data_IF_065782908161
#
_entry.id   IF_065782908161
#
_cell.length_a   1.000
_cell.length_b   1.000
_cell.length_c   1.000
_cell.angle_alpha   90.00
_cell.angle_beta   90.00
_cell.angle_gamma   90.00
#
_symmetry.space_group_name_H-M   'P 1'
#
loop_
_entity.id
_entity.type
_entity.pdbx_description
1 polymer ?
#
# COMPACT_ATOMS: atom_id res chain seq x y z
N UNK A 1 7.90 30.75 -27.16
CA UNK A 1 8.82 29.80 -27.15
C UNK A 1 8.21 28.29 -26.75
N UNK A 2 7.68 27.33 -27.42
CA UNK A 2 7.28 26.31 -26.70
C UNK A 2 7.73 25.73 -25.80
N UNK A 3 7.16 25.30 -24.82
CA UNK A 3 8.29 24.57 -23.90
C UNK A 3 7.71 22.90 -24.09
N UNK A 4 9.03 22.51 -24.37
CA UNK A 4 8.93 21.10 -24.82
C UNK A 4 9.23 20.41 -23.35
N UNK A 5 7.99 19.78 -23.14
CA UNK A 5 7.40 18.84 -22.04
C UNK A 5 8.27 17.58 -22.69
N UNK A 6 9.26 17.26 -21.67
CA UNK A 6 9.86 15.79 -21.43
C UNK A 6 9.09 15.07 -20.90
N UNK A 7 8.48 14.36 -21.67
CA UNK A 7 7.76 13.18 -21.60
C UNK A 7 9.12 12.18 -20.95
N UNK A 8 8.83 12.07 -19.54
CA UNK A 8 9.96 10.74 -19.20
C UNK A 8 9.14 9.14 -20.30
N UNK A 9 10.22 8.66 -20.47
CA UNK A 9 9.78 7.58 -21.09
C UNK A 9 9.08 6.38 -19.81
N UNK A 10 7.80 6.04 -20.32
CA UNK A 10 7.09 5.24 -19.13
C UNK A 10 7.83 4.23 -19.68
N UNK A 11 8.72 3.55 -18.53
CA UNK A 11 8.94 2.38 -18.30
C UNK A 11 7.92 1.53 -18.70
N UNK A 12 7.55 0.49 -19.73
CA UNK A 12 6.49 -0.37 -19.76
C UNK A 12 6.87 -1.45 -18.74
N UNK A 13 6.31 -0.96 -17.11
CA UNK A 13 6.20 -1.95 -15.99
C UNK A 13 5.99 -3.44 -16.48
N UNK A 14 5.23 -3.54 -17.26
CA UNK A 14 4.60 -5.34 -17.87
C UNK A 14 5.76 -5.65 -18.77
N UNK A 15 6.77 -4.79 -18.84
CA UNK A 15 7.81 -5.72 -20.01
C UNK A 15 9.26 -5.39 -19.24
N UNK A 16 9.31 -4.83 -18.09
CA UNK A 16 10.31 -5.28 -16.73
C UNK A 16 10.01 -6.55 -16.14
N UNK A 17 8.65 -6.58 -15.64
CA UNK A 17 8.34 -7.68 -15.02
C UNK A 17 7.77 -9.48 -15.89
N UNK A 18 7.78 -9.08 -17.10
CA UNK A 18 7.92 -10.38 -18.39
C UNK A 18 9.49 -10.49 -18.43
N UNK A 19 10.43 -9.78 -18.40
CA UNK A 19 11.78 -10.20 -18.60
C UNK A 19 12.22 -10.89 -17.90
N UNK A 20 12.23 -10.75 -16.09
CA UNK A 20 12.33 -10.92 -14.78
C UNK A 20 11.81 -12.27 -15.27
N UNK A 21 10.47 -12.59 -15.40
CA UNK A 21 9.78 -13.86 -15.50
C UNK A 21 10.37 -15.37 -16.49
N UNK A 22 10.21 -14.23 -17.92
CA UNK A 22 11.36 -15.10 -18.75
C UNK A 22 12.68 -15.21 -18.37
N UNK A 23 13.59 -14.87 -17.32
CA UNK A 23 15.13 -14.97 -17.28
C UNK A 23 14.77 -16.13 -16.19
N UNK A 24 13.69 -16.00 -15.18
CA UNK A 24 13.69 -17.16 -13.82
C UNK A 24 13.03 -18.33 -13.91
N UNK A 25 12.46 -18.38 -15.83
CA UNK A 25 11.56 -19.79 -16.06
C UNK A 25 12.82 -21.20 -16.65
N UNK A 26 13.64 -20.33 -16.28
CA UNK A 26 15.18 -21.66 -16.78
C UNK A 26 15.81 -21.99 -15.50
N UNK A 27 15.28 -21.49 -14.61
CA UNK A 27 16.22 -21.80 -13.39
C UNK A 27 16.35 -23.32 -13.06
N UNK A 28 17.02 -24.01 -12.60
CA UNK A 28 16.98 -25.47 -12.31
C UNK A 28 16.53 -25.45 -11.02
N UNK A 29 15.49 -26.47 -10.45
CA UNK A 29 15.29 -26.95 -9.07
C UNK A 29 16.46 -27.38 -8.50
N UNK A 30 16.70 -27.44 -7.19
CA UNK A 30 17.35 -27.89 -6.13
C UNK A 30 17.02 -29.54 -6.00
N UNK A 31 17.85 -30.73 -5.61
CA UNK A 31 17.65 -31.17 -4.53
C UNK A 31 17.65 -31.55 -3.15
N UNK A 32 17.54 -31.95 -2.03
CA UNK A 32 17.75 -31.57 -1.14
C UNK A 32 18.78 -31.75 -0.58
N UNK A 33 19.55 -32.45 -1.06
CA UNK A 33 20.87 -33.12 -0.98
C UNK A 33 22.13 -31.62 -1.04
N UNK A 34 21.31 -31.16 -2.47
CA UNK A 34 22.06 -30.13 -2.60
C UNK A 34 21.78 -28.92 -1.99
N UNK A 35 20.59 -28.86 -2.28
CA UNK A 35 20.21 -27.73 -1.07
C UNK A 35 20.67 -27.46 0.74
N UNK A 36 21.26 -28.74 1.08
CA UNK A 36 21.50 -29.05 2.19
C UNK A 36 23.32 -28.92 2.42
N UNK A 37 23.51 -29.34 1.06
CA UNK A 37 25.66 -28.70 0.83
C UNK A 37 25.66 -27.40 0.80
N UNK A 38 24.94 -26.74 -0.29
CA UNK A 38 24.44 -25.42 -0.60
C UNK A 38 24.52 -24.91 1.23
N UNK A 39 23.55 -25.04 2.26
CA UNK A 39 23.58 -24.39 3.15
C UNK A 39 24.62 -24.77 4.36
N UNK A 40 25.83 -25.45 3.93
CA UNK A 40 27.11 -25.56 5.05
C UNK A 40 27.72 -24.43 4.08
N UNK A 41 27.84 -24.28 2.83
CA UNK A 41 28.88 -23.32 2.23
C UNK A 41 27.94 -21.78 2.80
N UNK A 42 26.95 -21.55 2.77
CA UNK A 42 26.45 -20.25 3.19
C UNK A 42 27.29 -20.44 4.66
N UNK A 43 26.89 -20.97 5.36
CA UNK A 43 27.44 -20.94 6.79
C UNK A 43 28.71 -20.80 6.89
N UNK A 44 29.82 -20.93 6.11
CA UNK A 44 31.08 -21.00 5.91
C UNK A 44 31.65 -19.60 5.29
N UNK A 45 30.34 -18.76 5.03
CA UNK A 45 30.52 -17.31 4.02
C UNK A 45 30.48 -17.61 2.76
N UNK A 46 29.98 -18.65 1.71
CA UNK A 46 30.15 -18.33 0.95
C UNK A 46 29.06 -17.83 0.16
N UNK A 47 28.96 -16.23 -0.68
CA UNK A 47 28.23 -15.29 -1.19
C UNK A 47 27.44 -16.33 -2.40
N UNK A 48 28.44 -16.94 -3.33
CA UNK A 48 28.09 -17.97 -4.47
C UNK A 48 26.75 -18.57 -4.08
N UNK A 49 26.99 -19.81 -3.44
CA UNK A 49 26.66 -20.67 -2.88
C UNK A 49 24.78 -19.76 -2.34
N UNK A 50 25.18 -18.96 -1.52
CA UNK A 50 23.62 -18.05 -1.29
C UNK A 50 23.24 -17.68 -2.24
N UNK A 51 23.82 -17.02 -3.33
CA UNK A 51 23.28 -16.64 -5.20
C UNK A 51 22.51 -17.82 -5.52
N UNK A 52 23.27 -19.07 -5.66
CA UNK A 52 22.54 -20.40 -6.32
C UNK A 52 21.62 -20.89 -5.59
N UNK A 53 21.44 -20.76 -4.28
CA UNK A 53 20.02 -21.51 -3.61
C UNK A 53 18.96 -20.47 -3.60
N UNK A 54 19.15 -18.90 -3.32
CA UNK A 54 18.34 -17.72 -4.09
C UNK A 54 17.54 -17.85 -5.36
N UNK A 55 18.80 -17.78 -6.27
CA UNK A 55 18.06 -18.00 -7.73
C UNK A 55 17.20 -19.25 -8.06
N UNK A 56 18.23 -20.35 -7.90
CA UNK A 56 16.85 -21.49 -7.59
C UNK A 56 15.56 -21.75 -6.99
N UNK A 57 14.85 -20.97 -6.32
CA UNK A 57 14.03 -21.00 -5.52
C UNK A 57 12.65 -19.42 -5.97
N UNK A 58 13.52 -18.40 -6.42
CA UNK A 58 12.55 -16.92 -7.45
C UNK A 58 11.53 -17.37 -7.91
N UNK A 59 11.42 -18.27 -9.04
CA UNK A 59 9.75 -19.28 -9.16
C UNK A 59 8.73 -19.28 -7.76
N UNK A 60 9.44 -19.43 -6.91
CA UNK A 60 8.43 -20.24 -5.72
C UNK A 60 7.95 -18.65 -4.97
N UNK A 61 9.16 -17.47 -5.20
CA UNK A 61 8.60 -16.21 -4.76
C UNK A 61 7.05 -15.62 -5.45
N UNK A 62 7.59 -15.93 -6.95
CA UNK A 62 6.66 -15.36 -7.75
C UNK A 62 5.07 -16.30 -7.24
N UNK A 63 4.94 -17.42 -7.52
CA UNK A 63 4.05 -18.41 -7.43
C UNK A 63 3.31 -17.63 -5.76
N UNK A 64 4.26 -17.30 -4.25
CA UNK A 64 3.38 -16.77 -3.01
C UNK A 64 3.07 -15.65 -3.18
N UNK A 65 3.98 -14.45 -3.94
CA UNK A 65 3.43 -13.35 -4.51
C UNK A 65 1.96 -12.87 -5.26
N UNK A 66 1.68 -14.00 -5.98
CA UNK A 66 0.56 -13.65 -6.67
C UNK A 66 -0.63 -13.86 -5.58
N UNK A 67 -0.67 -14.82 -4.94
CA UNK A 67 -1.46 -14.83 -3.41
C UNK A 67 -1.79 -13.62 -2.74
N UNK A 68 -1.25 -12.48 -2.79
CA UNK A 68 -1.19 -11.20 -2.19
C UNK A 68 -1.38 -9.99 -3.16
N UNK A 69 -1.90 -10.58 -4.58
CA UNK A 69 -2.14 -9.28 -5.55
C UNK A 69 -3.49 -8.16 -5.42
N UNK A 70 -3.92 -7.02 -5.72
CA UNK A 70 -4.54 -6.65 -5.66
C UNK A 70 -4.88 -6.40 -4.08
N UNK A 71 -3.92 -6.29 -3.33
CA UNK A 71 -3.84 -6.01 -1.87
C UNK A 71 -3.57 -4.41 -1.59
N UNK A 72 -3.72 -3.46 -2.92
CA UNK A 72 -2.41 -2.09 -2.41
C UNK A 72 -1.09 -2.47 -3.35
N UNK A 73 -0.75 -3.33 -3.20
CA UNK A 73 0.95 -3.23 -4.00
C UNK A 73 0.47 -3.65 -5.57
N UNK A 74 1.63 -3.70 -6.39
CA UNK A 74 2.07 -4.44 -7.55
C UNK A 74 2.61 -5.31 -7.48
N UNK A 75 2.41 -6.52 -8.55
CA UNK A 75 2.59 -7.72 -8.12
C UNK A 75 4.30 -7.62 -8.56
N UNK A 76 5.04 -6.45 -8.95
CA UNK A 76 6.58 -6.38 -8.78
C UNK A 76 7.53 -6.04 -8.14
N UNK A 77 6.32 -5.29 -7.12
CA UNK A 77 6.82 -4.88 -5.39
C UNK A 77 6.48 -5.59 -4.83
N UNK A 78 5.53 -7.11 -4.71
CA UNK A 78 5.22 -7.92 -3.80
C UNK A 78 6.24 -9.28 -3.87
N UNK A 79 7.17 -9.32 -5.26
CA UNK A 79 7.75 -10.21 -5.65
C UNK A 79 9.36 -9.42 -5.18
N UNK A 80 9.46 -8.58 -5.05
CA UNK A 80 10.81 -7.65 -4.86
C UNK A 80 11.09 -7.55 -3.25
N UNK A 81 9.71 -7.50 -2.44
CA UNK A 81 9.61 -7.59 -0.97
C UNK A 81 9.63 -9.13 -0.56
N UNK A 82 8.91 -10.43 -1.46
CA UNK A 82 9.33 -11.41 -0.93
C UNK A 82 10.64 -12.53 -1.38
N UNK A 83 11.32 -11.35 -2.54
CA UNK A 83 13.17 -11.79 -2.46
C UNK A 83 13.88 -11.09 -1.52
N UNK A 84 13.26 -10.71 -0.76
CA UNK A 84 14.15 -9.83 0.46
C UNK A 84 13.70 -11.14 1.75
N UNK A 85 12.51 -11.61 1.85
CA UNK A 85 12.28 -12.64 2.48
C UNK A 85 12.93 -14.00 2.17
N UNK A 86 13.17 -13.87 1.01
CA UNK A 86 14.24 -15.39 0.43
C UNK A 86 15.44 -14.99 0.78
N UNK A 87 16.13 -14.09 0.79
CA UNK A 87 17.35 -14.08 1.10
C UNK A 87 17.69 -13.73 2.59
N UNK A 88 16.47 -13.42 3.65
CA UNK A 88 16.56 -13.49 4.97
C UNK A 88 16.62 -14.89 5.44
N UNK A 89 15.91 -15.96 4.50
CA UNK A 89 15.25 -16.92 4.84
C UNK A 89 16.93 -17.69 4.35
N UNK A 90 17.77 -17.80 3.85
CA UNK A 90 18.93 -18.30 3.34
C UNK A 90 19.98 -18.33 4.14
N UNK A 91 19.91 -17.11 4.33
CA UNK A 91 21.35 -16.81 5.70
C UNK A 91 20.93 -17.77 6.69
N UNK A 92 19.58 -17.68 7.94
CA UNK A 92 19.39 -18.76 8.24
C UNK A 92 18.85 -19.73 8.45
N UNK A 93 18.88 -20.39 7.22
CA UNK A 93 18.37 -21.89 7.31
C UNK A 93 19.62 -22.96 7.60
N UNK A 94 19.25 -24.11 7.74
CA UNK A 94 19.96 -25.33 8.38
C UNK A 94 19.38 -26.29 7.92
N UNK A 95 20.74 -26.84 6.84
CA UNK A 95 20.44 -28.08 6.37
C UNK A 95 20.41 -29.25 6.73
N UNK A 96 21.02 -29.07 8.10
CA UNK A 96 21.43 -30.53 8.95
C UNK A 96 19.68 -30.83 9.88
N UNK A 97 19.17 -30.32 9.62
CA UNK A 97 17.24 -30.43 9.93
C UNK A 97 16.48 -31.37 9.32
N UNK A 98 16.69 -31.77 7.90
CA UNK A 98 16.22 -32.60 7.14
C UNK A 98 14.51 -32.31 6.36
N UNK A 99 14.56 -31.07 6.39
CA UNK A 99 13.43 -30.70 5.67
C UNK A 99 14.17 -29.46 4.28
N UNK A 100 13.20 -29.31 2.81
CA UNK A 100 13.27 -28.58 2.47
C UNK A 100 13.74 -26.94 2.97
N UNK A 101 14.40 -26.42 1.85
CA UNK A 101 14.57 -24.73 2.19
C UNK A 101 13.10 -24.26 1.89
N UNK A 102 12.45 -24.13 0.97
CA UNK A 102 10.88 -23.64 0.81
C UNK A 102 10.20 -23.77 1.87
N UNK A 103 10.03 -25.16 2.95
CA UNK A 103 8.89 -25.11 3.53
C UNK A 103 9.39 -24.10 4.93
N UNK A 104 10.83 -23.56 5.17
CA UNK A 104 11.11 -22.66 5.92
C UNK A 104 11.31 -21.44 5.40
N UNK A 105 11.26 -21.24 3.91
CA UNK A 105 11.24 -19.56 3.16
C UNK A 105 10.00 -19.10 3.31
N UNK A 106 8.98 -19.96 2.84
CA UNK A 106 7.63 -19.16 3.29
C UNK A 106 7.11 -18.35 3.56
N UNK A 107 7.52 -18.75 5.01
CA UNK A 107 7.44 -18.06 6.44
C UNK A 107 7.93 -16.50 6.06
N UNK A 108 9.49 -16.75 5.94
CA UNK A 108 10.05 -15.05 5.99
C UNK A 108 9.83 -14.72 4.65
N UNK A 109 9.46 -15.77 3.21
CA UNK A 109 8.27 -14.64 2.11
C UNK A 109 7.44 -13.95 2.80
N UNK A 110 6.09 -14.59 3.24
CA UNK A 110 4.86 -13.99 3.61
C UNK A 110 5.30 -13.08 5.04
N UNK A 111 6.25 -12.91 5.49
CA UNK A 111 6.20 -12.27 6.43
C UNK A 111 7.16 -10.88 5.81
N UNK A 112 7.48 -11.15 5.14
CA UNK A 112 8.30 -9.82 4.12
C UNK A 112 7.00 -9.20 3.23
N UNK A 113 6.30 -9.92 2.84
CA UNK A 113 5.06 -9.53 1.64
C UNK A 113 4.06 -8.75 2.50
N UNK A 114 3.51 -9.67 3.97
CA UNK A 114 2.87 -8.75 4.82
C UNK A 114 3.50 -7.41 5.73
N UNK A 115 4.59 -7.85 5.73
CA UNK A 115 5.40 -6.28 6.21
C UNK A 115 5.07 -4.73 5.23
N UNK A 116 5.36 -5.48 3.98
CA UNK A 116 5.58 -4.25 3.14
C UNK A 116 4.04 -3.93 2.59
N UNK A 117 2.73 -5.04 2.78
CA UNK A 117 1.78 -4.65 2.62
C UNK A 117 1.36 -3.73 3.56
N UNK A 118 1.73 -4.02 4.69
CA UNK A 118 0.96 -2.92 5.91
C UNK A 118 1.93 -1.66 6.19
N UNK A 119 2.57 -1.31 5.42
CA UNK A 119 3.87 -0.48 5.45
C UNK A 119 3.15 0.61 3.95
N UNK A 120 3.02 -0.16 2.63
CA UNK A 120 3.31 0.80 1.73
C UNK A 120 1.78 0.68 0.71
N UNK A 121 1.31 -0.53 1.20
CA UNK A 121 -0.29 -0.65 0.26
C UNK A 121 -1.24 1.28 0.63
N UNK A 122 -1.12 1.55 1.44
CA UNK A 122 -1.97 2.82 1.69
C UNK A 122 -0.80 4.17 1.41
N UNK A 123 -2.16 5.25 1.42
CA UNK A 123 -1.52 6.22 0.45
C UNK A 123 -1.30 6.69 1.90
N UNK A 124 -1.50 7.20 2.49
CA UNK A 124 -1.34 7.35 3.86
C UNK A 124 -1.13 6.56 5.02
N UNK A 125 0.12 6.43 5.33
CA UNK A 125 0.74 5.27 6.09
C UNK A 125 -0.03 5.27 7.95
N UNK A 126 -0.54 4.28 7.91
CA UNK A 126 -1.29 3.58 9.14
C UNK A 126 -0.12 2.80 9.71
N UNK A 127 -0.38 3.12 11.29
CA UNK A 127 0.33 1.72 12.13
C UNK A 127 -0.58 0.76 12.19
N UNK A 128 0.57 -0.48 12.57
CA UNK A 128 -0.15 -1.77 12.23
C UNK A 128 -0.88 -2.24 13.07
N UNK A 129 -1.17 -2.05 14.84
CA UNK A 129 -2.55 -2.18 15.28
C UNK A 129 -3.77 -1.52 14.95
N UNK A 130 -3.21 0.07 13.98
CA UNK A 130 -4.69 -0.35 13.26
C UNK A 130 -5.04 -0.80 12.21
N UNK A 131 -4.77 -0.97 11.48
CA UNK A 131 -4.48 -1.91 9.98
C UNK A 131 -5.45 -3.63 10.48
N UNK A 132 -4.33 -4.13 11.95
CA UNK A 132 -4.47 -5.57 12.25
C UNK A 132 -6.31 -5.20 12.49
N UNK A 133 -6.56 -3.80 13.27
CA UNK A 133 -8.25 -3.59 13.63
C UNK A 133 -8.86 -3.54 12.45
N UNK A 134 -9.08 -2.62 11.59
CA UNK A 134 -9.36 -2.52 10.40
C UNK A 134 -9.38 -3.94 9.55
N UNK A 135 -8.64 -4.82 9.49
CA UNK A 135 -8.72 -6.19 9.37
C UNK A 135 -9.77 -6.94 10.21
N UNK A 136 -9.92 -7.34 11.50
CA UNK A 136 -10.75 -7.70 12.81
C UNK A 136 -12.26 -7.25 11.94
N UNK A 137 -12.33 -5.60 12.59
CA UNK A 137 -13.43 -4.98 11.96
C UNK A 137 -14.20 -5.56 10.54
N UNK A 138 -13.28 -5.86 9.49
CA UNK A 138 -13.89 -6.05 7.88
C UNK A 138 -13.80 -7.78 7.92
N UNK A 139 -13.47 -8.74 8.70
CA UNK A 139 -14.00 -9.86 9.03
C UNK A 139 -15.47 -9.80 9.65
N UNK A 140 -15.12 -9.48 10.62
CA UNK A 140 -16.90 -8.93 11.47
C UNK A 140 -17.66 -8.47 10.91
N UNK A 141 -17.87 -7.50 10.12
CA UNK A 141 -18.75 -7.01 9.14
C UNK A 141 -19.43 -7.77 8.15
N UNK A 142 -18.48 -8.73 7.65
CA UNK A 142 -18.81 -9.71 6.60
C UNK A 142 -19.56 -11.22 7.55
N UNK A 143 -19.15 -11.11 8.51
CA UNK A 143 -19.48 -12.65 9.04
C UNK A 143 -20.64 -12.24 10.09
N UNK A 144 -20.96 -10.73 10.25
CA UNK A 144 -22.43 -10.63 10.59
C UNK A 144 -23.23 -10.23 9.39
N UNK A 145 -22.80 -9.94 8.13
CA UNK A 145 -23.78 -9.64 7.07
C UNK A 145 -24.13 -11.27 6.64
N UNK A 146 -23.43 -11.94 6.24
CA UNK A 146 -23.81 -13.52 6.23
C UNK A 146 -24.85 -14.14 7.29
N UNK A 147 -25.06 -13.74 8.61
CA UNK A 147 -25.72 -13.95 9.33
C UNK A 147 -26.89 -13.46 9.54
N UNK A 148 -27.40 -11.91 9.26
CA UNK A 148 -27.73 -10.67 9.83
C UNK A 148 -28.84 -10.33 8.57
N UNK A 149 -28.06 -10.31 7.63
CA UNK A 149 -28.69 -10.03 6.13
C UNK A 149 -28.14 -8.44 6.19
N UNK A 150 -27.67 -7.81 7.13
CA UNK A 150 -27.13 -5.89 6.95
C UNK A 150 -26.09 -6.09 7.85
N UNK A 151 -25.46 -4.88 7.77
CA UNK A 151 -24.28 -4.34 7.86
C UNK A 151 -24.74 -3.79 9.51
N UNK A 152 -23.49 -4.14 10.32
CA UNK A 152 -23.39 -3.60 11.81
C UNK A 152 -23.41 -2.10 11.60
N UNK A 153 -24.00 -1.70 12.96
CA UNK A 153 -23.41 -0.43 13.14
C UNK A 153 -22.05 -0.71 14.15
N UNK A 154 -21.22 0.79 14.66
CA UNK A 154 -20.30 0.76 15.15
C UNK A 154 -20.10 0.47 16.07
N UNK A 155 -21.00 0.76 17.16
CA UNK A 155 -21.60 -0.06 18.84
C UNK A 155 -21.58 -1.51 18.58
N UNK A 156 -22.36 -2.12 17.45
CA UNK A 156 -22.08 -3.52 17.48
C UNK A 156 -21.02 -4.34 17.15
N UNK A 157 -20.34 -3.59 16.58
CA UNK A 157 -19.30 -3.93 16.12
C UNK A 157 -17.96 -3.76 16.88
N UNK A 158 -17.77 -2.72 17.92
CA UNK A 158 -16.90 -2.68 19.11
C UNK A 158 -17.76 -3.56 20.37
N UNK A 159 -18.84 -3.96 20.27
CA UNK A 159 -19.33 -5.30 21.15
C UNK A 159 -18.60 -6.18 20.65
N UNK A 160 -19.17 -7.45 19.79
CA UNK A 160 -18.47 -8.15 19.29
C UNK A 160 -16.57 -7.74 19.37
N UNK A 161 -16.08 -6.82 18.69
CA UNK A 161 -14.64 -6.94 18.82
C UNK A 161 -14.25 -6.58 20.83
N UNK A 162 -14.62 -6.55 21.20
CA UNK A 162 -14.62 -5.87 23.03
C UNK A 162 -13.65 -4.28 22.91
N UNK A 163 -13.67 -4.17 21.95
CA UNK A 163 -12.99 -2.53 21.83
C UNK A 163 -13.97 -1.23 21.72
N UNK A 164 -12.99 -0.65 22.38
CA UNK A 164 -13.49 1.01 22.56
C UNK A 164 -14.49 1.70 21.67
N UNK A 165 -15.62 2.07 21.09
CA UNK A 165 -16.34 2.61 20.05
C UNK A 165 -15.53 3.82 19.20
N UNK A 166 -14.58 4.64 20.09
CA UNK A 166 -13.79 5.54 19.20
C UNK A 166 -13.16 5.27 18.64
N UNK A 167 -12.35 3.67 19.21
CA UNK A 167 -11.19 2.86 18.21
C UNK A 167 -11.94 2.14 17.24
N UNK A 168 -13.12 2.07 17.05
CA UNK A 168 -14.10 1.30 15.90
C UNK A 168 -14.12 2.57 15.20
N UNK A 169 -14.55 3.51 15.53
CA UNK A 169 -14.73 4.66 14.43
C UNK A 169 -13.46 5.37 13.59
N UNK A 170 -12.25 5.30 14.45
CA UNK A 170 -11.57 6.16 13.50
C UNK A 170 -10.42 5.12 12.84
N UNK A 171 -11.16 3.67 12.99
CA UNK A 171 -10.42 3.12 12.56
C UNK A 171 -11.17 2.79 10.75
N UNK A 172 -12.80 2.96 11.19
CA UNK A 172 -13.54 3.22 9.84
C UNK A 172 -13.29 4.41 9.19
N UNK A 173 -13.02 5.89 9.57
CA UNK A 173 -13.01 6.86 8.91
C UNK A 173 -11.26 6.77 8.39
N UNK A 174 -10.17 5.81 8.89
CA UNK A 174 -8.65 5.63 8.30
C UNK A 174 -8.88 4.70 7.55
N UNK A 175 -9.64 4.09 6.61
CA UNK A 175 -9.80 2.67 6.55
C UNK A 175 -10.70 3.47 4.52
N UNK A 176 -11.28 4.57 4.50
CA UNK A 176 -11.41 5.08 3.64
C UNK A 176 -10.69 5.23 2.63
N UNK A 177 -10.80 5.10 1.23
CA UNK A 177 -9.65 4.75 0.05
C UNK A 177 -9.51 6.63 -0.20
N UNK A 178 -8.40 6.69 -0.27
CA UNK A 178 -7.78 8.03 -0.97
C UNK A 178 -8.16 7.92 -2.41
N UNK A 179 -8.46 9.02 -3.24
CA UNK A 179 -9.18 9.71 -4.28
C UNK A 179 -8.06 10.49 -5.14
N UNK A 180 -7.63 10.07 -6.18
CA UNK A 180 -7.00 11.31 -7.13
C UNK A 180 -7.63 12.05 -7.41
N UNK A 181 -7.27 13.68 -6.85
CA UNK A 181 -7.64 15.06 -7.25
C UNK A 181 -7.42 15.40 -8.82
N UNK A 182 -6.80 14.36 -9.23
CA UNK A 182 -6.88 14.79 -11.00
C UNK A 182 -7.07 13.39 -11.91
N UNK A 183 -7.98 12.85 -11.07
CA UNK A 183 -9.25 11.94 -11.28
C UNK A 183 -10.14 12.86 -12.68
N UNK A 184 -10.61 12.53 -13.81
CA UNK A 184 -11.75 12.61 -14.26
C UNK A 184 -12.77 12.40 -13.73
N UNK A 185 -14.10 12.87 -14.00
CA UNK A 185 -15.37 12.89 -13.27
C UNK A 185 -15.96 11.83 -14.29
N UNK A 186 -15.84 11.87 -15.08
CA UNK A 186 -16.56 11.37 -16.55
C UNK A 186 -15.75 11.09 -17.54
N UNK A 187 -15.27 9.85 -18.30
CA UNK A 187 -15.27 9.64 -19.47
C UNK A 187 -15.21 11.09 -20.49
N UNK A 188 -16.41 11.79 -20.64
CA UNK A 188 -16.63 12.50 -21.50
C UNK A 188 -16.19 13.93 -20.92
N UNK A 189 -16.08 14.31 -19.67
CA UNK A 189 -16.00 15.57 -18.93
C UNK A 189 -14.20 16.08 -18.53
N UNK A 190 -13.49 16.72 -19.09
CA UNK A 190 -12.15 17.30 -18.66
C UNK A 190 -11.83 17.85 -17.71
N UNK A 191 -13.29 18.37 -16.71
CA UNK A 191 -12.88 18.84 -15.37
C UNK A 191 -12.55 17.48 -14.86
N UNK A 192 -11.52 18.30 -13.63
CA UNK A 192 -10.99 17.22 -12.56
C UNK A 192 -11.90 16.99 -11.33
N UNK A 193 -11.94 16.37 -10.13
CA UNK A 193 -12.06 16.26 -8.46
C UNK A 193 -11.76 17.58 -8.41
N UNK A 194 -10.70 18.52 -8.51
CA UNK A 194 -10.08 19.51 -8.05
C UNK A 194 -10.94 20.56 -8.66
N UNK A 195 -11.79 20.46 -9.42
CA UNK A 195 -12.33 21.72 -9.86
C UNK A 195 -13.64 21.85 -8.88
N UNK A 196 -13.87 20.92 -8.46
CA UNK A 196 -15.37 21.05 -7.50
C UNK A 196 -14.91 21.73 -5.78
N UNK A 197 -13.91 22.19 -5.73
CA UNK A 197 -13.26 22.02 -4.48
C UNK A 197 -12.83 23.99 -4.82
N UNK A 198 -13.70 24.67 -4.07
CA UNK A 198 -13.37 26.18 -3.76
C UNK A 198 -12.15 26.55 -3.00
N UNK A 199 -11.29 27.23 -3.10
CA UNK A 199 -10.68 27.84 -2.14
C UNK A 199 -11.33 28.49 -1.30
N UNK A 200 -10.88 28.18 0.25
CA UNK A 200 -12.17 28.74 1.03
C UNK A 200 -11.62 30.10 1.35
N UNK A 201 -10.12 30.68 1.32
CA UNK A 201 -9.37 31.91 1.40
C UNK A 201 -9.24 32.48 0.32
N UNK A 202 -9.91 32.38 -0.89
CA UNK A 202 -9.77 33.32 -2.35
C UNK A 202 -11.03 34.57 -2.38
N UNK A 203 -10.30 35.57 -1.67
CA UNK A 203 -10.31 37.14 -1.68
C UNK A 203 -10.66 37.13 -2.89
N UNK A 204 -12.34 37.23 -3.50
CA UNK A 204 -12.93 37.80 -4.86
C UNK A 204 -12.53 38.98 -4.81
N UNK A 205 -12.25 39.48 -6.26
CA UNK A 205 -11.91 40.97 -6.51
C UNK A 205 -13.31 41.81 -5.86
N UNK A 206 -14.37 41.30 -5.92
CA UNK A 206 -15.28 42.03 -5.27
C UNK A 206 -16.10 42.06 -3.77
N UNK A 207 -15.14 41.29 -3.17
CA UNK A 207 -14.96 41.34 -1.73
C UNK A 207 -14.22 42.75 -1.59
N UNK A 208 -13.04 42.37 -1.60
CA UNK A 208 -11.97 43.37 -1.26
C UNK A 208 -12.71 45.04 -1.97
N UNK A 209 -13.56 45.34 -2.65
CA UNK A 209 -14.29 46.16 -3.16
C UNK A 209 -15.61 46.75 -2.52
N UNK A 210 -16.30 45.60 -1.65
CA UNK A 210 -17.25 45.59 -1.06
C UNK A 210 -16.85 46.27 0.68
N UNK A 211 -15.84 45.88 0.83
CA UNK A 211 -14.90 45.93 2.32
C UNK A 211 -14.49 47.48 2.42
N UNK A 212 -14.13 47.80 0.80
CA UNK A 212 -13.34 49.40 0.67
C UNK A 212 -15.04 50.26 1.10
N UNK A 213 -15.85 49.63 0.28
CA UNK A 213 -17.13 50.75 -0.10
C UNK A 213 -17.84 50.61 1.98
N UNK A 214 -17.92 49.49 2.41
CA UNK A 214 -18.52 49.60 3.45
C UNK A 214 -17.49 50.10 4.23
N UNK A 215 -16.13 50.25 4.65
CA UNK A 215 -15.88 51.07 5.19
C UNK A 215 -15.40 52.31 5.24
N UNK A 216 -15.48 53.05 3.81
CA UNK A 216 -16.21 54.30 3.33
C UNK A 216 -17.54 54.68 4.01
N UNK A 217 -18.56 54.07 4.17
CA UNK A 217 -19.59 54.45 4.39
C UNK A 217 -19.73 54.53 5.57
N UNK A 218 -19.29 53.77 6.31
CA UNK A 218 -18.98 53.53 8.27
C UNK A 218 -18.17 54.79 8.35
N UNK A 219 -16.98 55.16 7.92
CA UNK A 219 -16.54 56.68 8.12
C UNK A 219 -17.74 57.52 7.73
N UNK A 220 -18.14 57.78 6.85
CA UNK A 220 -19.18 58.80 6.50
C UNK A 220 -20.08 58.92 7.59
N UNK A 221 -20.76 58.18 7.95
CA UNK A 221 -22.14 57.63 9.09
C UNK A 221 -21.32 58.35 10.61
N UNK A 222 -19.85 58.07 10.64
CA UNK A 222 -19.78 58.24 12.05
C UNK A 222 -18.93 59.73 12.14
N UNK A 223 -18.44 60.33 10.52
CA UNK A 223 -18.54 61.76 10.39
C UNK A 223 -19.46 62.64 11.03
N UNK A 224 -20.72 62.31 10.41
CA UNK A 224 -22.34 62.94 10.83
C UNK A 224 -22.39 63.02 11.83
N UNK A 225 -22.28 62.11 12.76
CA UNK A 225 -22.49 61.07 14.48
C UNK A 225 -22.02 62.28 15.25
N UNK A 226 -20.68 61.96 14.82
CA UNK A 226 -19.12 63.02 15.91
C UNK A 226 -19.00 64.67 15.64
N UNK A 227 -20.11 65.08 16.22
CA UNK A 227 -19.19 66.75 16.11
C UNK A 227 -18.09 67.07 16.46
#
# INVERSE_FOLDING_TARGET
MKSQQIKEPAVDKDSALKKYLDEIKDTKTLSKEEEAELAQRIQNGDEKAKGELITANLKFVVYVAKNYQYRGLDLDDLINEGNIGLVKAAERFDGTKGYKFISYAVWWIRESILQALANDSHTIRLPRNQIELIGKINTTIKDFELEHGRIPTAEEISKILEVVDKKVQIALESSRRVESIDAAQTEDDDRTVLDKYDAPDTVTADKELIDEETSAEFKRILSVISP
#
